data_IF_112424114396
#
_entry.id   IF_112424114396
#
_cell.length_a   1.000
_cell.length_b   1.000
_cell.length_c   1.000
_cell.angle_alpha   90.00
_cell.angle_beta   90.00
_cell.angle_gamma   90.00
#
_symmetry.space_group_name_H-M   'P 1'
#
loop_
_entity.id
_entity.type
_entity.pdbx_description
1 polymer ?
#
# COMPACT_ATOMS: atom_id res chain seq x y z
N UNK A 1 -22.43 -7.87 -1.39
CA UNK A 1 -22.07 -6.94 -1.60
C UNK A 1 -21.91 -6.57 0.08
N UNK A 2 -22.77 -5.57 0.62
CA UNK A 2 -23.30 -5.03 1.87
C UNK A 2 -23.06 -6.24 3.02
N UNK A 3 -22.64 -7.74 2.90
CA UNK A 3 -22.04 -8.29 3.82
C UNK A 3 -20.93 -9.00 3.87
N UNK A 4 -20.03 -8.65 2.70
CA UNK A 4 -19.13 -8.59 2.43
C UNK A 4 -18.27 -7.25 3.34
N UNK A 5 -18.85 -6.51 2.91
CA UNK A 5 -18.29 -4.92 3.43
C UNK A 5 -18.37 -4.74 5.09
N UNK A 6 -19.40 -5.66 5.81
CA UNK A 6 -19.36 -5.34 6.61
C UNK A 6 -18.61 -6.24 7.82
N UNK A 7 -18.18 -7.07 7.35
CA UNK A 7 -17.45 -7.98 8.13
C UNK A 7 -16.06 -7.35 7.48
N UNK A 8 -15.53 -6.94 6.74
CA UNK A 8 -14.14 -6.36 6.39
C UNK A 8 -14.37 -5.29 7.20
N UNK A 9 -14.77 -4.16 7.53
CA UNK A 9 -14.85 -3.06 8.17
C UNK A 9 -14.68 -3.84 9.83
N UNK A 10 -15.27 -4.86 10.58
CA UNK A 10 -15.25 -5.84 11.13
C UNK A 10 -13.66 -6.28 11.99
N UNK A 11 -13.48 -6.54 10.80
CA UNK A 11 -12.25 -7.19 10.70
C UNK A 11 -10.53 -5.79 10.73
N UNK A 12 -11.42 -4.44 10.15
CA UNK A 12 -10.19 -3.29 10.26
C UNK A 12 -10.24 -3.32 11.87
N UNK A 13 -11.68 -2.92 11.88
CA UNK A 13 -11.93 -2.03 13.96
C UNK A 13 -10.99 -3.23 14.74
N UNK A 14 -11.00 -4.56 14.36
CA UNK A 14 -10.40 -5.45 15.24
C UNK A 14 -8.91 -4.97 15.36
N UNK A 15 -8.47 -4.99 13.99
CA UNK A 15 -7.13 -4.76 14.08
C UNK A 15 -6.39 -3.62 14.56
N UNK A 16 -7.08 -2.59 14.28
CA UNK A 16 -6.70 -1.57 15.23
C UNK A 16 -6.95 -1.56 16.84
N UNK A 17 -7.74 -2.20 17.31
CA UNK A 17 -8.32 -2.37 18.92
C UNK A 17 -6.73 -3.09 18.97
N UNK A 18 -6.85 -4.55 18.68
CA UNK A 18 -5.52 -4.94 18.65
C UNK A 18 -4.13 -4.62 18.63
N UNK A 19 -4.42 -3.65 17.66
CA UNK A 19 -2.63 -3.10 17.75
C UNK A 19 -2.71 -1.81 18.72
N UNK A 20 -3.45 -1.18 19.27
CA UNK A 20 -3.90 -0.37 20.05
C UNK A 20 -3.62 -1.06 21.36
N UNK A 21 -4.29 -2.31 21.88
CA UNK A 21 -3.53 -3.00 22.89
C UNK A 21 -2.29 -3.30 22.41
N UNK A 22 -1.41 -3.83 22.31
CA UNK A 22 -0.39 -4.31 21.76
C UNK A 22 0.79 -3.08 21.80
N UNK A 23 0.08 -1.71 21.30
CA UNK A 23 1.21 -0.35 21.45
C UNK A 23 1.07 -0.15 23.43
N UNK A 24 0.19 -0.34 23.46
CA UNK A 24 -0.08 -0.27 25.44
C UNK A 24 0.68 -0.85 26.18
N UNK A 25 1.31 -1.89 25.42
CA UNK A 25 1.86 -2.98 26.12
C UNK A 25 3.16 -2.87 26.03
N UNK A 26 3.99 -1.69 25.38
CA UNK A 26 5.36 -1.50 26.26
C UNK A 26 5.72 -1.26 27.22
N UNK A 27 6.66 -2.72 27.95
CA UNK A 27 7.08 -1.73 29.21
C UNK A 27 8.36 -1.15 29.12
N UNK A 28 8.50 -0.24 29.75
CA UNK A 28 9.00 0.64 30.02
C UNK A 28 10.16 -0.01 31.89
N UNK A 29 11.05 -0.33 30.99
CA UNK A 29 12.10 -0.96 32.83
C UNK A 29 11.94 -0.42 33.73
N UNK A 30 11.34 -0.32 34.55
CA UNK A 30 11.90 -0.01 35.91
C UNK A 30 11.80 -1.41 36.97
N UNK A 31 13.18 -1.54 37.13
CA UNK A 31 13.38 -2.62 38.42
C UNK A 31 13.49 -2.13 39.67
N UNK A 32 12.64 -2.85 40.25
CA UNK A 32 12.00 -2.90 41.61
C UNK A 32 11.69 -3.90 42.47
N UNK A 33 11.76 -4.37 43.18
CA UNK A 33 11.78 -5.27 44.33
C UNK A 33 10.52 -5.99 44.26
N UNK A 34 9.19 -5.91 44.30
CA UNK A 34 7.96 -6.13 44.72
C UNK A 34 7.62 -7.05 43.76
N UNK A 35 8.07 -7.80 42.79
CA UNK A 35 8.00 -8.51 41.75
C UNK A 35 7.09 -9.58 41.34
N UNK A 36 6.65 -10.32 42.27
CA UNK A 36 6.02 -11.78 42.76
C UNK A 36 4.69 -11.24 42.71
N UNK A 37 4.11 -10.54 43.27
CA UNK A 37 2.64 -10.30 43.68
C UNK A 37 1.60 -9.75 41.97
N UNK A 38 2.76 -8.90 41.59
CA UNK A 38 2.46 -8.40 40.07
C UNK A 38 2.66 -9.00 39.03
N UNK A 39 3.35 -10.55 39.09
CA UNK A 39 2.89 -11.10 37.67
C UNK A 39 2.21 -11.58 37.92
N UNK A 40 1.52 -12.07 39.01
CA UNK A 40 0.03 -12.78 39.03
C UNK A 40 -1.14 -12.50 38.50
N UNK A 41 -0.69 -10.96 39.44
CA UNK A 41 -2.16 -10.01 38.84
C UNK A 41 -2.05 -9.71 37.38
N UNK A 42 -0.76 -9.23 36.56
CA UNK A 42 -0.50 -9.28 35.28
C UNK A 42 -1.38 -10.67 34.52
N UNK A 43 -0.99 -11.91 35.10
CA UNK A 43 -1.33 -12.79 34.39
C UNK A 43 -2.59 -13.08 34.17
N UNK A 44 -3.38 -12.76 34.96
CA UNK A 44 -5.27 -12.39 35.28
C UNK A 44 -5.61 -11.24 34.10
N UNK A 45 -4.67 -10.36 33.92
CA UNK A 45 -5.49 -9.23 33.17
C UNK A 45 -4.54 -9.34 31.86
N UNK A 46 -3.65 -10.30 31.22
CA UNK A 46 -3.40 -10.69 30.44
C UNK A 46 -4.31 -11.87 29.80
N UNK A 47 -5.25 -12.34 30.71
CA UNK A 47 -6.23 -14.06 30.12
C UNK A 47 -7.33 -12.96 29.67
N UNK A 48 -7.58 -12.08 30.26
CA UNK A 48 -9.08 -11.34 29.66
C UNK A 48 -9.05 -10.89 27.86
N UNK A 49 -7.75 -10.16 27.90
CA UNK A 49 -8.04 -9.95 26.10
C UNK A 49 -8.15 -11.27 25.52
N UNK A 50 -7.32 -11.53 25.73
CA UNK A 50 -6.38 -12.72 25.09
C UNK A 50 -8.45 -13.44 24.41
N UNK A 51 -8.88 -13.84 26.11
CA UNK A 51 -10.50 -14.69 25.43
C UNK A 51 -11.01 -13.68 24.40
N UNK A 52 -11.57 -12.57 25.06
CA UNK A 52 -12.17 -11.73 23.46
C UNK A 52 -11.87 -11.77 22.57
N UNK A 53 -10.52 -11.59 22.30
CA UNK A 53 -9.52 -11.61 20.90
C UNK A 53 -10.40 -13.09 20.51
N UNK A 54 -10.06 -13.89 21.01
CA UNK A 54 -10.51 -15.25 20.58
C UNK A 54 -11.81 -15.33 20.48
N UNK A 55 -12.74 -14.67 20.80
CA UNK A 55 -14.19 -14.55 20.55
C UNK A 55 -14.32 -13.91 19.76
N UNK A 56 -13.75 -12.56 18.89
CA UNK A 56 -14.13 -12.09 18.30
C UNK A 56 -13.39 -12.65 17.07
N UNK A 57 -12.39 -13.14 16.77
CA UNK A 57 -11.81 -13.86 15.76
C UNK A 57 -13.08 -15.36 15.24
N UNK A 58 -13.11 -15.81 15.92
CA UNK A 58 -14.29 -16.87 16.06
C UNK A 58 -15.89 -16.37 15.47
N UNK A 59 -15.95 -15.52 15.71
CA UNK A 59 -17.14 -14.78 15.12
C UNK A 59 -16.74 -14.55 14.09
N UNK A 60 -15.66 -13.65 13.21
CA UNK A 60 -15.36 -13.46 11.96
C UNK A 60 -15.24 -14.61 11.22
N UNK A 61 -14.50 -15.34 11.83
CA UNK A 61 -14.23 -16.80 10.75
C UNK A 61 -15.87 -17.03 10.89
N UNK A 62 -16.78 -17.59 11.34
CA UNK A 62 -17.66 -17.74 11.40
C UNK A 62 -18.71 -17.01 10.12
N UNK A 63 -18.53 -15.87 10.38
CA UNK A 63 -19.58 -14.77 9.02
C UNK A 63 -18.62 -15.01 7.94
N UNK A 64 -17.30 -15.26 7.69
CA UNK A 64 -17.22 -15.84 6.53
C UNK A 64 -17.33 -16.98 5.58
N UNK A 65 -17.72 -18.23 6.76
CA UNK A 65 -18.10 -19.62 6.89
C UNK A 65 -19.41 -19.39 5.77
N UNK A 66 -20.33 -18.38 6.48
CA UNK A 66 -21.55 -18.23 6.32
C UNK A 66 -21.67 -17.69 4.72
N UNK A 67 -20.73 -15.96 4.77
CA UNK A 67 -20.63 -15.74 3.33
C UNK A 67 -20.16 -16.71 1.87
N UNK A 68 -19.48 -17.73 2.77
CA UNK A 68 -18.90 -18.61 1.62
C UNK A 68 -19.18 -19.77 1.22
N UNK A 69 -20.38 -20.44 2.45
CA UNK A 69 -21.61 -21.27 1.95
C UNK A 69 -22.87 -21.09 1.62
N UNK A 70 -23.00 -19.62 1.16
CA UNK A 70 -24.12 -18.53 0.20
C UNK A 70 -23.41 -18.34 -0.85
N UNK A 71 -22.35 -18.21 -1.27
CA UNK A 71 -21.80 -18.35 -2.70
C UNK A 71 -21.76 -19.02 -3.21
N UNK A 72 -21.39 -20.13 -2.49
CA UNK A 72 -21.55 -21.78 -3.26
C UNK A 72 -22.95 -22.17 -3.29
N UNK A 73 -23.91 -21.75 -2.68
CA UNK A 73 -25.11 -21.88 -2.58
C UNK A 73 -26.18 -20.98 -3.96
N UNK A 74 -25.42 -20.21 -4.07
CA UNK A 74 -26.37 -19.09 -5.36
C UNK A 74 -24.85 -19.80 -6.76
N UNK A 75 -24.28 -20.20 -6.56
CA UNK A 75 -23.81 -20.81 -7.74
C UNK A 75 -22.70 -19.67 -8.50
N UNK A 76 -22.50 -19.06 -7.25
CA UNK A 76 -20.69 -18.17 -7.60
C UNK A 76 -19.57 -18.93 -7.64
N UNK A 77 -19.31 -19.94 -8.33
CA UNK A 77 -18.56 -21.08 -8.37
C UNK A 77 -17.22 -19.25 -9.26
N UNK A 78 -16.29 -19.74 -8.06
CA UNK A 78 -14.92 -19.13 -9.37
C UNK A 78 -14.60 -20.14 -9.79
N UNK A 79 -14.87 -19.91 -11.44
CA UNK A 79 -14.51 -21.48 -11.70
C UNK A 79 -13.07 -21.82 -12.47
N UNK A 80 -12.70 -22.76 -11.54
CA UNK A 80 -11.20 -22.92 -11.14
C UNK A 80 -11.49 -24.24 -10.40
N UNK A 81 -11.79 -25.33 -11.60
CA UNK A 81 -11.13 -26.51 -11.75
C UNK A 81 -12.15 -27.74 -12.81
N UNK A 82 -11.70 -27.65 -13.45
CA UNK A 82 -11.75 -28.80 -14.44
C UNK A 82 -11.48 -29.03 -15.71
N UNK A 83 -10.38 -29.60 -16.23
CA UNK A 83 -10.57 -30.38 -17.78
C UNK A 83 -9.65 -29.37 -19.07
N UNK A 84 -8.65 -29.67 -19.19
CA UNK A 84 -8.06 -29.67 -20.64
C UNK A 84 -8.67 -29.22 -21.50
N UNK A 85 -7.72 -28.78 -22.86
CA UNK A 85 -7.82 -27.78 -23.93
C UNK A 85 -8.36 -26.65 -23.90
N UNK A 86 -7.37 -25.13 -24.28
CA UNK A 86 -7.74 -24.14 -24.82
C UNK A 86 -7.10 -23.36 -23.74
N UNK A 87 -5.94 -22.66 -24.00
CA UNK A 87 -4.99 -21.65 -23.63
C UNK A 87 -6.49 -20.33 -24.10
N UNK A 88 -7.07 -20.01 -22.84
CA UNK A 88 -7.63 -18.26 -22.70
C UNK A 88 -6.90 -18.05 -21.66
N UNK A 89 -6.13 -16.87 -21.86
CA UNK A 89 -5.61 -16.19 -20.69
C UNK A 89 -6.87 -15.35 -20.04
N UNK A 90 -7.14 -15.89 -18.67
CA UNK A 90 -8.38 -15.08 -18.10
C UNK A 90 -7.27 -14.12 -17.59
N UNK A 91 -7.45 -12.89 -18.40
CA UNK A 91 -6.92 -11.62 -17.50
C UNK A 91 -7.80 -11.41 -15.97
N UNK A 92 -6.44 -12.29 -14.86
CA UNK A 92 -7.32 -11.87 -13.71
C UNK A 92 -7.42 -10.11 -14.24
N UNK A 93 -8.61 -9.67 -13.73
CA UNK A 93 -8.82 -8.53 -13.48
C UNK A 93 -8.75 -8.41 -11.80
N UNK A 94 -7.60 -7.73 -11.95
CA UNK A 94 -7.43 -6.79 -10.69
C UNK A 94 -8.42 -5.65 -9.88
N UNK A 95 -9.16 -5.86 -9.09
CA UNK A 95 -10.52 -4.95 -8.76
C UNK A 95 -9.77 -3.40 -8.47
N UNK A 96 -8.07 -3.17 -8.28
CA UNK A 96 -7.62 -2.45 -8.29
C UNK A 96 -7.75 -1.68 -9.72
N UNK A 97 -7.71 -2.57 -10.43
CA UNK A 97 -7.26 -1.69 -12.11
C UNK A 97 -8.62 -0.84 -12.26
N UNK A 98 -10.04 -0.71 -11.74
CA UNK A 98 -11.28 -0.46 -11.62
C UNK A 98 -10.99 0.84 -11.43
N UNK A 99 -10.20 0.92 -9.86
CA UNK A 99 -10.34 2.25 -9.61
C UNK A 99 -9.90 3.57 -10.03
N UNK A 100 -8.42 2.43 -10.85
CA UNK A 100 -7.77 4.10 -11.92
C UNK A 100 -8.20 4.42 -13.06
N UNK A 101 -9.67 4.07 -12.93
CA UNK A 101 -10.43 4.58 -14.66
C UNK A 101 -11.68 5.03 -13.88
N UNK A 102 -11.71 5.45 -12.93
CA UNK A 102 -13.19 6.40 -12.24
C UNK A 102 -12.70 7.77 -12.78
N UNK A 103 -13.94 7.98 -13.31
CA UNK A 103 -14.53 9.64 -13.91
C UNK A 103 -14.58 10.73 -12.38
N UNK A 104 -13.91 11.50 -13.08
CA UNK A 104 -13.92 13.21 -12.22
C UNK A 104 -15.36 12.91 -11.42
N UNK A 105 -16.24 13.07 -12.56
CA UNK A 105 -17.59 13.18 -11.75
C UNK A 105 -18.55 12.11 -11.07
N UNK A 106 -17.70 10.82 -10.22
CA UNK A 106 -18.27 9.61 -9.86
C UNK A 106 -17.82 10.10 -8.69
N UNK A 107 -16.47 10.88 -8.12
CA UNK A 107 -16.27 10.83 -7.19
C UNK A 107 -16.43 12.18 -6.30
N UNK A 108 -17.05 12.08 -5.11
CA UNK A 108 -17.52 13.19 -4.22
C UNK A 108 -16.75 13.60 -2.68
N UNK A 109 -16.38 14.88 -3.06
CA UNK A 109 -15.60 15.19 -1.42
C UNK A 109 -14.12 14.96 -1.28
N UNK A 110 -13.47 14.98 -2.90
CA UNK A 110 -11.87 14.57 -2.65
C UNK A 110 -11.32 16.02 -2.89
N UNK A 111 -12.04 17.02 -3.17
CA UNK A 111 -11.72 18.48 -4.10
C UNK A 111 -10.54 18.90 -3.39
N UNK A 112 -10.86 18.94 -1.55
CA UNK A 112 -10.26 19.57 -0.94
C UNK A 112 -8.45 18.58 -0.84
N UNK A 113 -8.91 17.08 -0.16
CA UNK A 113 -7.64 16.45 0.03
C UNK A 113 -6.88 16.25 -1.00
N UNK A 114 -7.53 16.57 -2.23
CA UNK A 114 -6.45 16.76 -3.81
C UNK A 114 -5.41 17.64 -3.73
N UNK A 115 -6.18 19.08 -3.63
CA UNK A 115 -5.60 20.36 -3.51
C UNK A 115 -4.82 20.54 -2.70
N UNK A 116 -4.80 20.04 -1.27
CA UNK A 116 -3.82 20.00 -0.40
C UNK A 116 -2.86 19.25 -0.77
N UNK A 117 -2.99 17.97 -1.35
CA UNK A 117 -1.96 16.80 -1.28
C UNK A 117 -0.94 17.77 -2.69
N UNK A 118 -1.30 17.89 -3.98
CA UNK A 118 -1.41 19.09 -4.61
C UNK A 118 -0.50 20.38 -4.46
N UNK A 119 -0.92 20.89 -3.40
CA UNK A 119 0.58 22.00 -2.48
C UNK A 119 1.54 21.02 -2.13
N UNK A 120 1.24 20.07 -1.37
CA UNK A 120 2.79 19.69 -0.52
C UNK A 120 3.30 18.89 -1.90
N UNK A 121 3.27 18.38 -2.72
CA UNK A 121 4.10 17.97 -3.62
C UNK A 121 4.88 19.19 -4.57
N UNK A 122 3.67 20.64 -4.91
CA UNK A 122 4.58 21.13 -5.57
C UNK A 122 4.89 22.51 -4.83
N UNK A 123 4.67 22.86 -3.84
CA UNK A 123 5.59 23.34 -2.33
C UNK A 123 6.28 22.98 -1.84
N UNK A 124 7.58 23.30 -1.56
CA UNK A 124 8.14 22.37 -0.84
C UNK A 124 10.18 22.94 -0.79
N UNK A 125 10.83 22.19 -0.34
CA UNK A 125 12.39 22.34 -0.42
C UNK A 125 12.70 21.33 -1.66
N UNK A 126 14.08 21.78 -1.91
CA UNK A 126 14.92 21.16 -2.66
C UNK A 126 14.58 19.44 -2.77
N UNK A 127 15.04 19.34 -1.01
CA UNK A 127 14.61 18.37 -0.44
C UNK A 127 13.91 16.76 -0.72
N UNK A 128 14.12 15.75 -0.89
CA UNK A 128 13.28 14.29 -1.24
C UNK A 128 12.48 14.57 -0.08
N UNK A 129 10.92 14.53 -0.48
CA UNK A 129 10.16 14.53 0.38
C UNK A 129 8.83 13.64 -0.08
N UNK A 130 8.89 12.54 1.30
CA UNK A 130 7.67 11.90 1.18
C UNK A 130 6.79 12.18 1.58
N UNK A 131 5.78 12.19 1.12
CA UNK A 131 4.21 12.24 1.53
C UNK A 131 3.37 10.88 1.67
N UNK A 132 2.84 10.76 2.56
CA UNK A 132 1.93 9.19 3.38
C UNK A 132 0.60 9.82 3.40
N UNK A 133 -0.01 9.01 2.29
CA UNK A 133 -1.83 9.28 2.78
C UNK A 133 -1.81 7.76 3.33
N UNK A 134 -2.54 7.81 4.53
CA UNK A 134 -3.06 7.19 5.59
C UNK A 134 -4.60 6.97 5.92
N UNK A 135 -5.35 5.51 6.23
CA UNK A 135 -6.56 5.63 5.80
C UNK A 135 -6.76 4.15 5.92
N UNK A 136 -8.15 4.15 6.14
CA UNK A 136 -8.71 2.46 6.61
C UNK A 136 -9.17 2.17 4.86
N UNK A 137 -9.21 0.88 5.08
CA UNK A 137 -9.84 0.06 3.77
C UNK A 137 -10.89 0.80 3.08
N UNK A 138 -10.82 1.45 1.49
CA UNK A 138 -12.15 1.85 0.94
C UNK A 138 -12.10 3.35 0.93
N UNK A 139 -11.66 3.80 1.68
CA UNK A 139 -11.59 5.01 2.18
C UNK A 139 -11.33 6.02 0.53
N UNK A 140 -10.90 5.30 -0.37
CA UNK A 140 -10.52 6.24 -2.14
C UNK A 140 -9.08 6.82 -1.75
N UNK A 141 -8.30 6.09 -1.21
CA UNK A 141 -7.13 7.12 -0.96
C UNK A 141 -5.95 6.48 -2.50
N UNK A 142 -6.14 5.40 -3.03
CA UNK A 142 -5.36 5.11 -4.49
C UNK A 142 -6.23 5.68 -5.47
N UNK A 143 -8.19 6.47 -5.40
CA UNK A 143 -8.38 6.75 -6.35
C UNK A 143 -7.85 8.41 -5.54
N UNK A 144 -7.71 9.06 -4.90
CA UNK A 144 -6.83 10.45 -4.34
C UNK A 144 -5.75 10.63 -5.10
N UNK A 145 -5.03 9.27 -4.94
CA UNK A 145 -3.59 9.68 -5.15
C UNK A 145 -3.50 9.64 -6.49
N UNK A 146 -4.34 9.05 -7.18
CA UNK A 146 -4.20 8.86 -8.61
C UNK A 146 -4.84 10.21 -9.45
N UNK A 147 -5.84 10.71 -8.75
CA UNK A 147 -6.69 12.12 -8.73
C UNK A 147 -4.66 13.49 -9.17
N UNK A 148 -4.77 12.93 -7.85
CA UNK A 148 -3.45 13.92 -7.66
C UNK A 148 -2.13 13.72 -8.62
N UNK A 149 -1.81 12.45 -8.91
CA UNK A 149 -0.86 12.06 -9.87
C UNK A 149 -1.13 12.02 -11.19
N UNK A 150 -2.22 12.63 -11.76
CA UNK A 150 -2.65 12.45 -12.85
C UNK A 150 -2.78 14.43 -13.38
N UNK A 151 -3.02 14.92 -12.18
CA UNK A 151 -3.20 16.65 -12.23
C UNK A 151 -2.38 17.06 -12.94
N UNK A 152 -2.69 17.71 -14.06
CA UNK A 152 -1.97 18.34 -15.53
C UNK A 152 -0.68 19.13 -14.47
N UNK A 153 -1.10 20.29 -13.82
CA UNK A 153 -0.07 20.83 -12.74
C UNK A 153 1.08 20.06 -12.21
N UNK A 154 0.98 18.83 -11.81
CA UNK A 154 1.59 17.62 -11.27
C UNK A 154 2.40 17.19 -12.07
N UNK A 155 1.78 16.98 -13.00
CA UNK A 155 2.78 16.34 -14.08
C UNK A 155 3.43 16.76 -14.80
N UNK A 156 3.20 18.38 -14.98
CA UNK A 156 4.29 19.74 -15.58
C UNK A 156 5.13 19.94 -14.59
N UNK A 157 5.34 19.76 -13.39
CA UNK A 157 6.10 19.95 -12.66
C UNK A 157 6.96 19.07 -12.60
N UNK A 158 7.09 17.97 -12.27
CA UNK A 158 8.48 17.20 -12.67
C UNK A 158 8.69 16.33 -14.12
N UNK A 159 9.82 16.20 -14.10
CA UNK A 159 10.62 15.72 -15.15
C UNK A 159 10.19 14.29 -15.88
N UNK A 160 10.31 13.31 -14.64
CA UNK A 160 9.68 12.11 -15.42
C UNK A 160 9.11 11.41 -13.78
N UNK A 161 7.98 10.66 -13.82
CA UNK A 161 6.82 10.21 -12.95
C UNK A 161 6.26 8.66 -12.93
N UNK A 162 6.52 7.89 -12.25
CA UNK A 162 6.14 6.61 -12.09
C UNK A 162 4.77 6.07 -10.83
N UNK A 163 3.74 5.22 -11.44
CA UNK A 163 3.14 5.02 -10.63
C UNK A 163 3.33 3.74 -10.45
N UNK A 164 3.58 2.75 -9.28
CA UNK A 164 3.60 1.74 -9.03
C UNK A 164 3.14 1.30 -8.29
N UNK A 165 1.83 -0.29 -8.20
CA UNK A 165 0.83 -0.61 -7.85
C UNK A 165 1.70 -1.93 -6.64
N UNK A 166 1.79 -1.64 -5.23
CA UNK A 166 2.50 -2.97 -4.44
C UNK A 166 1.71 -4.02 -4.03
N UNK A 167 2.13 -4.68 -4.37
CA UNK A 167 1.77 -6.00 -4.20
C UNK A 167 2.10 -7.16 -2.83
N UNK A 168 0.97 -7.41 -2.39
CA UNK A 168 1.17 -7.70 -0.66
C UNK A 168 2.97 -9.12 -0.70
N UNK A 169 3.02 -9.79 -2.14
CA UNK A 169 4.08 -10.34 -2.71
C UNK A 169 4.83 -9.92 -3.52
N UNK A 170 5.60 -8.67 -3.48
CA UNK A 170 6.24 -7.61 -4.35
C UNK A 170 8.03 -8.81 -4.39
N UNK A 171 8.49 -8.24 -5.33
CA UNK A 171 9.76 -8.80 -5.69
C UNK A 171 10.23 -6.98 -5.93
N UNK A 172 11.14 -6.73 -5.49
CA UNK A 172 12.22 -5.30 -4.88
C UNK A 172 12.82 -4.99 -6.54
N UNK A 173 13.48 -6.23 -6.99
CA UNK A 173 13.98 -6.23 -8.36
C UNK A 173 12.67 -5.76 -9.56
N UNK A 174 11.70 -6.26 -9.39
CA UNK A 174 10.54 -6.09 -10.36
C UNK A 174 10.13 -4.43 -10.39
N UNK A 175 9.81 -4.32 -9.52
CA UNK A 175 9.47 -2.90 -8.94
C UNK A 175 10.45 -1.79 -9.05
N UNK A 176 11.68 -1.88 -9.33
CA UNK A 176 12.53 -0.87 -9.36
C UNK A 176 12.76 -0.87 -11.07
N UNK A 177 12.40 -2.11 -12.18
CA UNK A 177 12.20 -2.11 -13.57
C UNK A 177 11.64 -1.39 -14.09
N UNK A 178 10.58 -1.74 -13.27
CA UNK A 178 9.02 -1.19 -13.63
C UNK A 178 8.69 0.41 -13.39
N UNK A 179 9.37 0.80 -12.39
CA UNK A 179 9.85 2.52 -12.13
C UNK A 179 10.97 3.37 -13.07
N UNK A 180 11.67 2.61 -13.30
CA UNK A 180 12.55 3.15 -14.28
C UNK A 180 12.02 2.98 -15.42
N UNK A 181 11.43 2.13 -16.20
CA UNK A 181 10.82 2.22 -17.23
C UNK A 181 9.60 3.04 -17.66
N UNK A 182 9.13 3.23 -16.44
CA UNK A 182 7.61 4.24 -16.77
C UNK A 182 8.50 5.70 -16.62
N UNK A 183 9.42 5.83 -15.43
CA UNK A 183 10.16 7.24 -15.79
C UNK A 183 10.96 7.47 -17.16
N UNK A 184 11.40 6.41 -17.99
CA UNK A 184 12.07 6.56 -19.58
C UNK A 184 10.62 7.07 -20.32
N UNK A 185 9.65 6.36 -20.30
CA UNK A 185 8.82 6.34 -20.89
C UNK A 185 7.98 8.15 -20.58
N UNK A 186 7.76 8.72 -19.40
CA UNK A 186 7.26 9.65 -19.34
C UNK A 186 8.00 10.82 -20.16
N UNK A 187 9.31 10.46 -20.19
CA UNK A 187 10.36 11.14 -21.06
C UNK A 187 10.60 10.63 -22.66
N UNK A 188 9.86 9.63 -22.90
CA UNK A 188 10.09 9.27 -24.36
C UNK A 188 11.61 8.68 -24.77
N UNK A 189 12.14 8.71 -23.34
CA UNK A 189 13.34 7.95 -23.69
C UNK A 189 13.37 6.36 -23.62
N UNK A 190 14.46 5.84 -24.07
CA UNK A 190 14.90 4.27 -23.95
C UNK A 190 15.20 3.97 -22.39
N UNK A 191 14.64 2.91 -21.69
CA UNK A 191 15.12 2.59 -20.54
C UNK A 191 17.15 1.98 -20.59
N UNK A 192 17.89 2.38 -20.00
CA UNK A 192 19.14 1.83 -19.71
C UNK A 192 19.42 0.76 -20.15
N UNK A 193 20.12 0.37 -20.90
CA UNK A 193 20.59 -1.06 -21.67
C UNK A 193 20.99 -1.90 -20.62
N UNK A 194 20.50 -3.38 -20.45
CA UNK A 194 20.65 -4.45 -19.13
C UNK A 194 19.60 -4.47 -18.16
N UNK A 195 18.70 -3.74 -18.35
CA UNK A 195 17.74 -3.70 -17.22
C UNK A 195 17.15 -4.50 -16.44
N UNK A 196 16.95 -5.51 -17.68
CA UNK A 196 15.98 -6.96 -17.32
C UNK A 196 16.85 -7.99 -17.08
N UNK A 197 17.67 -7.94 -16.98
CA UNK A 197 18.54 -8.36 -16.41
C UNK A 197 19.84 -8.15 -15.48
N UNK A 198 19.51 -7.35 -14.73
CA UNK A 198 20.27 -6.73 -13.60
C UNK A 198 19.69 -7.17 -12.41
N UNK A 199 20.98 -7.01 -11.88
CA UNK A 199 20.63 -7.41 -10.47
C UNK A 199 20.08 -6.58 -9.52
N UNK A 200 19.95 -6.90 -8.25
CA UNK A 200 19.11 -5.50 -7.20
C UNK A 200 20.22 -4.08 -7.20
N UNK A 201 21.79 -4.64 -7.15
CA UNK A 201 22.88 -3.31 -6.37
C UNK A 201 22.47 -3.11 -8.17
N UNK A 202 22.91 -3.53 -9.48
CA UNK A 202 23.06 -2.91 -10.64
C UNK A 202 21.99 -2.25 -11.07
N UNK A 203 20.47 -2.39 -10.82
CA UNK A 203 19.44 -1.89 -10.43
C UNK A 203 19.26 -0.45 -10.10
N UNK A 204 19.47 -0.79 -8.81
CA UNK A 204 19.39 0.39 -7.74
C UNK A 204 20.41 1.64 -8.40
N UNK A 205 22.10 1.15 -8.53
CA UNK A 205 22.94 2.00 -9.23
C UNK A 205 22.57 2.83 -10.66
N UNK A 206 21.73 2.02 -11.61
CA UNK A 206 21.25 2.38 -12.74
C UNK A 206 19.53 3.65 -12.34
N UNK A 207 19.05 3.31 -11.45
CA UNK A 207 17.81 3.81 -10.97
C UNK A 207 18.44 5.61 -10.66
N UNK A 208 19.91 5.22 -9.61
CA UNK A 208 20.27 6.72 -8.89
C UNK A 208 20.99 7.31 -9.75
N UNK A 209 21.36 6.96 -10.82
CA UNK A 209 22.30 7.50 -12.14
C UNK A 209 21.36 8.53 -12.87
N UNK A 210 19.94 7.74 -13.37
CA UNK A 210 19.18 8.30 -14.07
C UNK A 210 17.72 8.91 -13.60
N UNK A 211 18.31 9.16 -12.14
CA UNK A 211 17.45 10.38 -11.57
C UNK A 211 18.36 11.17 -11.00
N UNK A 212 19.60 11.36 -11.29
CA UNK A 212 20.99 12.13 -10.78
C UNK A 212 20.30 13.93 -11.05
N UNK A 213 19.79 14.25 -12.10
CA UNK A 213 19.65 15.38 -12.65
C UNK A 213 17.94 15.70 -13.08
N UNK A 214 16.86 14.91 -12.22
CA UNK A 214 15.85 14.76 -12.43
C UNK A 214 15.10 15.25 -11.27
N UNK A 215 14.17 16.02 -11.75
CA UNK A 215 12.98 16.69 -10.38
C UNK A 215 12.00 14.80 -10.79
N UNK A 216 11.78 14.35 -9.96
CA UNK A 216 10.90 12.96 -10.04
C UNK A 216 9.72 13.26 -9.35
N UNK A 217 8.44 12.38 -9.71
CA UNK A 217 7.49 11.93 -8.48
C UNK A 217 7.41 10.60 -8.39
N UNK A 218 7.07 9.56 -7.74
CA UNK A 218 6.85 8.33 -7.37
C UNK A 218 6.00 7.98 -6.57
N UNK A 219 4.52 7.32 -7.00
CA UNK A 219 3.62 7.18 -6.15
C UNK A 219 4.23 5.40 -6.08
N UNK A 220 3.90 4.85 -4.95
CA UNK A 220 3.49 3.58 -4.27
C UNK A 220 2.54 3.32 -4.20
N UNK A 221 1.48 2.28 -4.53
CA UNK A 221 0.26 2.57 -4.08
C UNK A 221 -0.14 1.21 -3.49
N UNK A 222 -0.93 1.65 -2.31
CA UNK A 222 -1.41 -0.15 -1.22
C UNK A 222 -0.19 -0.75 -0.58
N UNK A 223 0.75 -0.11 -0.13
CA UNK A 223 2.05 -0.41 0.54
C UNK A 223 1.65 -1.21 2.13
N UNK A 224 1.98 -2.07 1.92
CA UNK A 224 1.62 -3.38 3.57
C UNK A 224 2.97 -3.69 4.62
N UNK A 225 3.58 -3.79 4.13
CA UNK A 225 4.54 -4.04 4.54
C UNK A 225 5.88 -3.01 4.99
N UNK A 226 5.87 -2.39 6.02
CA UNK A 226 6.51 -1.79 6.87
C UNK A 226 8.33 -1.57 6.29
N UNK A 227 8.41 -2.40 6.22
CA UNK A 227 9.86 -2.54 5.73
C UNK A 227 10.41 -2.36 4.18
N UNK A 228 9.25 -1.87 3.66
CA UNK A 228 9.01 -1.48 2.23
C UNK A 228 10.28 -0.41 2.21
N UNK A 229 10.05 0.61 2.69
CA UNK A 229 10.84 1.84 2.80
C UNK A 229 12.42 1.27 2.83
N UNK A 230 12.40 1.17 3.68
CA UNK A 230 14.42 0.19 4.04
C UNK A 230 14.95 -0.35 3.10
N UNK A 231 14.01 -0.93 2.13
CA UNK A 231 14.58 -1.62 1.20
C UNK A 231 14.55 -0.53 -0.28
N UNK A 232 13.68 0.24 -0.48
CA UNK A 232 13.59 1.13 -1.55
C UNK A 232 14.33 2.64 -1.92
N UNK A 233 14.48 3.19 -0.42
CA UNK A 233 14.91 4.45 0.35
C UNK A 233 16.30 4.45 -0.95
N UNK A 234 17.01 3.08 -1.06
CA UNK A 234 18.27 3.28 -1.51
C UNK A 234 18.63 3.24 -3.00
N UNK A 235 17.33 3.31 -3.39
CA UNK A 235 17.20 3.72 -5.20
C UNK A 235 16.85 4.77 -5.36
N UNK A 236 16.11 5.69 -4.56
CA UNK A 236 15.75 7.16 -4.80
C UNK A 236 16.62 8.12 -3.80
N UNK A 237 16.81 8.96 -4.68
CA UNK A 237 18.04 10.01 -4.83
C UNK A 237 17.71 10.74 -4.10
N UNK A 238 18.36 11.57 -3.08
CA UNK A 238 17.70 13.16 -2.88
C UNK A 238 19.14 14.03 -3.71
N UNK A 239 18.25 14.34 -4.82
CA UNK A 239 19.59 14.98 -5.82
C UNK A 239 19.26 16.21 -5.38
N UNK A 240 18.60 17.12 -4.50
CA UNK A 240 18.73 18.52 -4.21
C UNK A 240 17.60 18.95 -5.36
N UNK A 241 16.77 18.18 -6.00
CA UNK A 241 15.90 18.97 -7.24
C UNK A 241 14.38 18.95 -6.93
N UNK A 242 14.08 19.03 -5.38
CA UNK A 242 12.84 18.62 -5.21
C UNK A 242 11.98 17.24 -5.02
N UNK A 243 12.57 16.20 -5.60
CA UNK A 243 12.04 14.65 -5.61
C UNK A 243 11.10 14.70 -4.68
N UNK A 244 9.86 13.88 -4.60
CA UNK A 244 8.51 13.78 -4.24
C UNK A 244 8.33 12.00 -4.41
N UNK A 245 7.75 11.48 -2.91
CA UNK A 245 7.24 10.19 -3.02
C UNK A 245 5.93 10.24 -2.26
N UNK A 246 4.81 9.65 -2.90
CA UNK A 246 4.17 9.38 -2.63
C UNK A 246 3.39 7.64 -2.46
N UNK A 247 3.19 7.31 -0.79
CA UNK A 247 2.86 6.34 -0.36
C UNK A 247 1.34 6.49 0.22
N UNK A 248 0.70 5.11 -0.23
CA UNK A 248 -0.74 5.23 0.08
C UNK A 248 -0.85 3.90 1.10
N UNK A 249 -1.20 3.50 2.25
CA UNK A 249 -1.27 2.09 2.80
C UNK A 249 -3.06 2.24 3.77
#
# INVERSE_FOLDING_TARGET
MKQVREVAFRIDVFMDEYLLHMAQHHPHRRLGFNGILQKSARLITMLKPQHEIASKVQKIKTSLQRIKERSERYGFQSTGQGSSSGSQNLKWHDPRMASLFIDDADVVGIESPRDELIGWLLKGQSHLTVVLVVGMGGLGKTILAKKVYDHQTVRGHFDCHAWIAVSQSYNMVDLLRIMIKQFCEARKEFPPKGIDLADKMSIIRKAREYLQEKRYVVVFDDVWEINFWGEIEHALLDNMKGARIMITT
#
